data_IF_649882688558
#
_entry.id   IF_649882688558
#
_cell.length_a   1.000
_cell.length_b   1.000
_cell.length_c   1.000
_cell.angle_alpha   90.00
_cell.angle_beta   90.00
_cell.angle_gamma   90.00
#
_symmetry.space_group_name_H-M   'P 1'
#
loop_
_entity.id
_entity.type
_entity.pdbx_description
1 polymer ?
#
# COMPACT_ATOMS: atom_id res chain seq x y z
N UNK A 1 10.78 1.13 0.43
CA UNK A 1 10.78 -0.17 -0.71
C UNK A 1 10.42 0.21 -1.94
N UNK A 2 10.88 -1.04 -2.96
CA UNK A 2 10.03 -1.50 -4.22
C UNK A 2 9.38 -2.59 -3.65
N UNK A 3 8.03 -2.38 -3.98
CA UNK A 3 6.95 -3.74 -4.33
C UNK A 3 6.21 -3.92 -5.24
N UNK A 4 6.10 -5.32 -5.56
CA UNK A 4 5.27 -5.29 -6.25
C UNK A 4 3.91 -5.92 -5.77
N UNK A 5 2.54 -5.12 -5.50
CA UNK A 5 1.58 -5.84 -4.96
C UNK A 5 0.70 -6.75 -5.66
N UNK A 6 -0.04 -7.89 -4.91
CA UNK A 6 -0.14 -9.14 -5.54
C UNK A 6 -2.03 -8.91 -6.31
N UNK A 7 -2.12 -9.73 -7.07
CA UNK A 7 -3.33 -9.06 -7.79
C UNK A 7 -4.19 -9.68 -7.06
N UNK A 8 -4.64 -9.08 -6.07
CA UNK A 8 -5.76 -8.74 -5.12
C UNK A 8 -7.07 -7.82 -5.59
N UNK A 9 -8.33 -7.79 -5.15
CA UNK A 9 -9.78 -6.85 -5.67
C UNK A 9 -9.00 -5.64 -5.56
N UNK A 10 -9.65 -5.03 -5.97
CA UNK A 10 -8.72 -3.38 -5.82
C UNK A 10 -7.86 -2.83 -7.00
N UNK A 11 -7.23 -3.94 -7.07
CA UNK A 11 -5.53 -3.96 -7.74
C UNK A 11 -6.12 -3.74 -9.44
N UNK A 12 -6.31 -4.35 -10.04
CA UNK A 12 -7.46 -3.60 -11.66
C UNK A 12 -8.16 -2.67 -11.40
N UNK A 13 -8.75 -2.39 -10.64
CA UNK A 13 -9.49 -0.98 -10.37
C UNK A 13 -8.44 -0.02 -10.21
N UNK A 14 -8.02 -0.30 -8.92
CA UNK A 14 -6.84 0.83 -9.33
C UNK A 14 -5.98 1.01 -10.17
N UNK A 15 -5.66 -0.07 -11.12
CA UNK A 15 -4.59 0.48 -12.53
C UNK A 15 -5.50 1.29 -13.67
N UNK A 16 -7.11 0.71 -13.65
CA UNK A 16 -7.97 1.50 -14.43
C UNK A 16 -8.14 2.75 -14.22
N UNK A 17 -8.24 2.99 -13.32
CA UNK A 17 -8.57 4.40 -12.39
C UNK A 17 -6.99 5.28 -12.12
N UNK A 18 -5.38 4.71 -12.70
CA UNK A 18 -4.57 5.48 -12.91
C UNK A 18 -3.90 5.53 -11.62
N UNK A 19 -4.52 4.75 -10.57
CA UNK A 19 -3.67 4.78 -9.30
C UNK A 19 -2.34 4.02 -9.34
N UNK A 20 -2.21 3.37 -10.07
CA UNK A 20 -0.91 2.60 -10.32
C UNK A 20 -0.38 1.99 -11.96
N UNK A 21 1.07 2.61 -11.98
CA UNK A 21 1.75 2.44 -13.35
C UNK A 21 1.53 1.16 -13.99
N UNK A 22 1.45 1.22 -14.94
CA UNK A 22 1.64 0.04 -15.96
C UNK A 22 3.11 -0.71 -15.48
N UNK A 23 3.25 -1.88 -15.22
CA UNK A 23 5.04 -2.46 -15.52
C UNK A 23 4.51 -3.87 -15.67
N UNK A 24 5.84 -4.53 -14.89
CA UNK A 24 6.22 -5.96 -14.87
C UNK A 24 5.44 -6.75 -13.71
N UNK A 25 5.38 -6.34 -12.68
CA UNK A 25 4.39 -6.91 -11.26
C UNK A 25 3.30 -7.38 -11.99
N UNK A 26 3.07 -8.59 -11.11
CA UNK A 26 1.85 -9.49 -11.69
C UNK A 26 0.16 -8.60 -11.46
N UNK A 27 -0.37 -8.82 -12.28
CA UNK A 27 -1.40 -7.49 -13.35
C UNK A 27 -1.32 -6.27 -13.30
N UNK A 28 0.19 -6.33 -14.14
CA UNK A 28 0.67 -5.51 -14.73
C UNK A 28 0.95 -4.18 -14.39
N UNK A 29 1.24 -4.28 -13.13
CA UNK A 29 1.59 -2.59 -12.54
C UNK A 29 3.22 -2.37 -12.51
N UNK A 30 3.01 -1.87 -11.74
CA UNK A 30 4.92 -1.28 -12.11
C UNK A 30 5.00 -1.49 -10.33
N UNK A 31 5.88 -1.51 -10.18
CA UNK A 31 6.71 -1.76 -8.56
C UNK A 31 6.13 -0.20 -8.09
N UNK A 32 5.85 -0.34 -6.43
CA UNK A 32 5.42 0.72 -5.52
C UNK A 32 6.16 0.95 -5.31
N UNK A 33 6.74 2.45 -4.71
CA UNK A 33 7.72 3.03 -3.62
C UNK A 33 6.83 3.39 -2.29
N UNK A 34 6.83 2.59 -1.67
CA UNK A 34 6.27 2.49 -0.23
C UNK A 34 7.23 2.24 1.33
N UNK A 35 6.68 2.31 2.02
CA UNK A 35 7.01 2.07 3.72
C UNK A 35 6.16 1.14 4.20
N UNK A 36 7.40 -0.28 4.68
CA UNK A 36 6.52 -1.41 5.37
C UNK A 36 6.31 -0.53 6.93
N UNK A 37 4.76 -0.35 7.36
CA UNK A 37 5.02 0.09 8.90
C UNK A 37 4.41 -0.71 9.52
N UNK A 38 3.59 -2.19 8.77
CA UNK A 38 3.49 -3.07 10.08
C UNK A 38 3.93 -4.41 9.40
N UNK A 39 4.24 -5.63 9.98
CA UNK A 39 4.03 -6.74 9.84
C UNK A 39 3.22 -7.70 10.44
N UNK A 40 3.31 -9.36 10.23
CA UNK A 40 2.56 -10.08 10.59
C UNK A 40 2.36 -10.45 11.78
N UNK A 41 0.59 -10.31 11.66
CA UNK A 41 0.33 -10.38 13.75
C UNK A 41 0.01 -8.70 14.48
N UNK A 42 0.42 -8.11 13.57
CA UNK A 42 0.68 -6.76 14.44
C UNK A 42 -1.15 -6.03 14.03
N UNK A 43 -1.73 -5.36 15.26
CA UNK A 43 -3.44 -5.04 14.68
C UNK A 43 -2.88 -3.41 14.08
N UNK A 44 -3.89 -3.57 12.52
CA UNK A 44 -4.13 -1.97 12.30
C UNK A 44 -5.71 -1.73 12.22
N UNK A 45 -5.57 -0.89 12.72
CA UNK A 45 -6.92 0.03 12.73
C UNK A 45 -7.33 0.79 11.59
N UNK A 46 -7.87 0.85 10.49
CA UNK A 46 -8.31 1.49 10.08
C UNK A 46 -9.50 2.35 9.78
N UNK A 47 -9.72 3.62 10.29
CA UNK A 47 -10.76 4.56 10.71
C UNK A 47 -10.54 6.14 10.00
N UNK A 48 -10.34 6.96 10.37
CA UNK A 48 -9.88 8.48 9.70
C UNK A 48 -8.45 8.83 9.80
N UNK A 49 -8.01 7.82 10.53
CA UNK A 49 -6.10 7.90 10.43
C UNK A 49 -6.15 6.45 10.69
N UNK A 50 -4.58 5.93 10.26
CA UNK A 50 -4.02 4.42 10.83
C UNK A 50 -3.51 4.48 12.24
N UNK A 51 -3.97 3.57 13.23
CA UNK A 51 -3.52 3.00 13.76
C UNK A 51 -2.80 1.63 14.37
N UNK A 52 -1.59 1.90 14.53
CA UNK A 52 -0.93 0.15 14.59
C UNK A 52 -0.55 -0.27 16.25
N UNK A 53 -1.20 -1.41 16.21
CA UNK A 53 -1.09 -1.49 17.53
C UNK A 53 -1.25 -0.77 18.73
N UNK A 54 -2.25 0.03 18.42
CA UNK A 54 -2.66 1.14 19.50
C UNK A 54 -2.27 2.70 19.06
N UNK A 55 -1.48 2.88 18.23
CA UNK A 55 -0.06 4.22 17.94
C UNK A 55 -0.65 4.21 16.79
N UNK A 56 -0.99 5.94 16.96
CA UNK A 56 -1.47 6.50 15.89
C UNK A 56 -0.05 6.72 14.72
N UNK A 57 -0.29 6.45 13.56
CA UNK A 57 0.76 6.67 12.12
C UNK A 57 0.49 7.88 11.52
N UNK A 58 1.78 8.38 11.95
CA UNK A 58 1.70 9.67 11.64
C UNK A 58 1.60 9.74 9.89
N UNK A 59 0.59 11.05 9.56
CA UNK A 59 0.67 10.84 7.87
C UNK A 59 -0.31 9.65 7.23
N UNK A 60 -1.51 9.38 7.94
CA UNK A 60 -2.23 8.35 7.72
C UNK A 60 -3.78 9.21 7.35
N UNK A 61 -3.80 10.05 7.38
CA UNK A 61 -5.36 10.34 7.28
C UNK A 61 -5.77 9.98 5.55
N UNK A 62 -6.86 9.50 6.29
CA UNK A 62 -7.69 8.59 4.40
C UNK A 62 -7.95 9.76 3.90
N UNK A 63 -8.01 9.80 2.71
CA UNK A 63 -8.98 10.04 1.67
C UNK A 63 -10.46 9.65 1.61
N UNK A 64 -11.55 10.21 1.12
CA UNK A 64 -12.87 9.64 0.92
C UNK A 64 -13.07 9.68 -0.27
N UNK A 65 -12.65 10.22 -0.88
CA UNK A 65 -12.29 10.48 -2.50
C UNK A 65 -11.07 10.33 -3.07
N UNK A 66 -11.10 10.18 -4.35
CA UNK A 66 -9.75 10.20 -5.48
C UNK A 66 -9.53 11.97 -6.04
N UNK A 67 -8.85 11.89 -6.70
CA UNK A 67 -8.14 13.22 -7.05
C UNK A 67 -9.07 14.17 -8.57
N UNK A 68 -10.51 12.58 -8.58
CA UNK A 68 -10.92 13.35 -9.63
C UNK A 68 -12.65 12.84 -9.04
N UNK A 69 -12.82 12.83 -7.79
CA UNK A 69 -13.96 12.78 -6.96
C UNK A 69 -14.61 11.34 -6.97
N UNK A 70 -14.01 10.33 -7.70
CA UNK A 70 -14.39 8.94 -7.26
C UNK A 70 -14.42 7.83 -5.86
N UNK A 71 -15.18 7.84 -5.18
CA UNK A 71 -14.83 7.44 -3.67
C UNK A 71 -14.39 5.85 -3.74
N UNK A 72 -13.32 6.32 -2.79
CA UNK A 72 -12.22 5.54 -1.91
C UNK A 72 -13.00 4.89 -1.00
N UNK A 73 -12.73 3.41 -0.63
CA UNK A 73 -13.11 2.26 0.44
C UNK A 73 -12.16 2.55 1.14
N UNK A 74 -12.12 2.21 2.25
CA UNK A 74 -11.13 1.89 3.32
C UNK A 74 -10.75 0.38 3.37
N UNK A 75 -10.03 -0.20 3.16
CA UNK A 75 -9.39 -1.46 3.74
C UNK A 75 -10.07 -1.82 5.52
N UNK A 76 -10.87 -3.01 5.38
CA UNK A 76 -11.54 -3.65 7.06
C UNK A 76 -10.15 -3.65 7.77
N UNK A 77 -10.41 -3.14 8.70
CA UNK A 77 -9.42 -3.23 10.17
C UNK A 77 -9.25 -4.76 10.49
N UNK A 78 -7.93 -5.17 10.76
CA UNK A 78 -7.73 -6.21 11.22
C UNK A 78 -5.99 -6.41 11.50
N UNK A 79 -5.70 -8.15 11.91
CA UNK A 79 -4.15 -8.27 11.96
C UNK A 79 -3.82 -8.29 10.42
N UNK A 80 -2.15 -7.95 10.83
CA UNK A 80 -1.74 -8.24 9.33
C UNK A 80 -1.33 -9.70 9.20
N UNK A 81 -1.70 -10.24 8.20
CA UNK A 81 -2.21 -11.88 8.19
C UNK A 81 -0.29 -12.46 8.24
N UNK A 82 -0.61 -13.69 8.43
CA UNK A 82 1.20 -14.25 8.12
C UNK A 82 1.67 -13.86 7.10
N UNK A 83 3.08 -13.61 6.96
CA UNK A 83 3.70 -13.38 5.79
C UNK A 83 3.19 -12.14 4.32
N UNK A 84 2.64 -11.12 5.03
CA UNK A 84 2.13 -9.82 4.77
C UNK A 84 2.79 -8.67 5.58
N UNK A 85 2.77 -7.63 4.75
CA UNK A 85 3.18 -6.14 5.12
C UNK A 85 2.13 -5.01 4.75
N UNK A 86 1.98 -4.51 5.76
CA UNK A 86 1.19 -3.51 5.66
C UNK A 86 1.69 -2.50 4.87
N UNK A 87 1.91 -1.81 3.72
CA UNK A 87 2.50 -0.70 3.11
C UNK A 87 1.31 0.55 3.88
N UNK A 88 2.40 1.73 3.40
CA UNK A 88 2.31 3.30 3.55
C UNK A 88 3.08 4.56 3.30
N UNK A 89 2.37 4.99 2.46
CA UNK A 89 3.08 6.73 1.97
C UNK A 89 2.35 7.61 3.05
N UNK A 90 3.36 8.52 3.61
CA UNK A 90 3.15 9.86 4.06
C UNK A 90 2.49 10.82 2.63
N UNK A 91 2.72 10.86 1.29
CA UNK A 91 2.30 11.31 0.81
C UNK A 91 0.88 11.38 0.55
N UNK A 92 0.26 12.70 0.48
CA UNK A 92 -0.90 12.93 0.09
C UNK A 92 -1.31 12.09 -1.47
N UNK A 93 -2.64 11.71 -0.83
CA UNK A 93 -2.91 11.08 -2.35
C UNK A 93 -2.67 10.25 -2.80
N UNK A 94 -1.43 9.19 -2.00
CA UNK A 94 -1.32 8.03 -2.03
C UNK A 94 -1.91 6.60 -2.34
N UNK A 95 -1.82 6.11 -3.05
CA UNK A 95 -2.73 4.34 -2.90
C UNK A 95 -2.24 3.51 -2.62
N UNK A 96 -2.11 2.79 -1.40
CA UNK A 96 -1.12 2.08 -0.51
C UNK A 96 -2.36 1.51 0.26
N UNK A 97 -2.05 0.50 1.09
CA UNK A 97 -2.68 -0.30 2.04
C UNK A 97 -4.16 -0.05 3.10
N UNK A 98 -4.29 1.06 3.16
CA UNK A 98 -4.80 1.81 3.86
C UNK A 98 -6.47 1.33 2.69
N UNK A 99 -6.45 1.04 2.06
CA UNK A 99 -7.49 0.91 0.87
C UNK A 99 -7.66 -0.31 0.22
N UNK A 100 -5.82 -1.41 -0.43
CA UNK A 100 -5.51 -2.10 -1.08
C UNK A 100 -5.20 -3.59 0.34
N UNK A 101 -5.50 -2.94 1.70
CA UNK A 101 -4.94 -3.80 2.37
C UNK A 101 -3.48 -4.62 2.15
N UNK A 102 -3.14 -5.67 3.33
CA UNK A 102 -1.79 -5.88 3.07
C UNK A 102 -1.97 -6.53 2.36
N UNK A 103 0.03 -6.67 1.80
CA UNK A 103 0.41 -7.75 0.66
C UNK A 103 1.63 -8.96 1.05
N UNK A 104 1.30 -9.59 0.29
CA UNK A 104 2.59 -10.92 0.31
C UNK A 104 3.54 -9.86 0.74
N UNK A 105 5.00 -10.73 1.56
CA UNK A 105 6.70 -10.42 1.87
C UNK A 105 6.78 -10.14 0.80
N UNK A 106 6.65 -11.78 0.23
CA UNK A 106 7.12 -11.86 -0.78
C UNK A 106 7.43 -10.77 -1.97
N UNK A 107 6.41 -10.26 -2.23
CA UNK A 107 6.79 -8.98 -3.50
C UNK A 107 7.57 -7.74 -3.29
N UNK A 108 8.03 -7.69 -1.81
CA UNK A 108 9.57 -6.66 -1.55
C UNK A 108 10.56 -7.16 -1.94
N UNK A 109 10.92 -6.13 -3.06
CA UNK A 109 11.82 -6.53 -4.25
C UNK A 109 13.16 -5.83 -3.36
N UNK A 110 13.03 -4.59 -2.40
CA UNK A 110 14.32 -4.18 -1.79
C UNK A 110 14.10 -2.79 -1.67
N UNK A 111 15.40 -2.26 -1.02
CA UNK A 111 14.93 -0.75 -0.56
C UNK A 111 15.45 0.20 -1.65
N UNK A 112 14.26 1.17 -2.09
CA UNK A 112 14.33 2.49 -2.88
C UNK A 112 15.32 2.68 -3.45
N UNK A 113 16.58 3.22 -2.03
CA UNK A 113 17.35 3.92 -2.19
C UNK A 113 18.59 2.90 -3.26
N UNK A 114 19.01 1.54 -2.34
CA UNK A 114 19.62 0.73 -3.42
C UNK A 114 19.56 0.78 -4.73
N UNK A 115 17.99 0.27 -4.98
CA UNK A 115 17.91 0.20 -6.75
C UNK A 115 18.14 1.67 -7.18
N UNK A 116 17.98 2.36 -6.65
CA UNK A 116 18.55 3.86 -7.46
C UNK A 116 19.76 4.33 -7.65
N UNK A 117 20.54 3.67 -6.41
CA UNK A 117 21.92 3.77 -6.90
C UNK A 117 22.61 3.02 -7.58
N UNK A 118 22.00 1.87 -7.96
CA UNK A 118 22.55 0.71 -9.10
C UNK A 118 21.86 1.10 -10.15
N UNK A 119 20.92 1.67 -10.88
CA UNK A 119 20.58 2.23 -11.98
C UNK A 119 21.25 2.86 -12.78
N UNK A 120 21.41 2.99 -13.81
CA UNK A 120 21.76 3.35 -15.22
C UNK A 120 21.69 4.79 -15.13
#
# INVERSE_FOLDING_TARGET
MFVCPAEKPGIPEARARGYLRSGLCPGRVAPLIKTVVAVAGQHVEIGSVVTIDGRTLPSSALAERDGTGRPLRPFPSGRVPHGHVFLHSSFVGSYDSRYFGPVPASGVLGLAQEVLTYAP
#
